data_IF_120549117895
#
_entry.id   IF_120549117895
#
_cell.length_a   1.000
_cell.length_b   1.000
_cell.length_c   1.000
_cell.angle_alpha   90.00
_cell.angle_beta   90.00
_cell.angle_gamma   90.00
#
_symmetry.space_group_name_H-M   'P 1'
#
loop_
_entity.id
_entity.type
_entity.pdbx_description
1 polymer ?
#
# COMPACT_ATOMS: atom_id res chain seq x y z
N UNK A 1 -16.24 -13.88 20.48
CA UNK A 1 -16.55 -14.20 18.90
C UNK A 1 -17.55 -13.62 18.59
N UNK A 2 -18.16 -12.64 17.68
CA UNK A 2 -19.39 -12.05 17.30
C UNK A 2 -19.67 -12.87 16.25
N UNK A 3 -21.01 -12.80 15.55
CA UNK A 3 -21.64 -13.61 14.89
C UNK A 3 -21.38 -13.20 13.58
N UNK A 4 -21.02 -11.44 13.63
CA UNK A 4 -20.55 -11.01 12.29
C UNK A 4 -19.22 -11.22 11.84
N UNK A 5 -18.24 -11.70 12.70
CA UNK A 5 -17.09 -12.04 12.95
C UNK A 5 -17.56 -13.99 11.96
N UNK A 6 -18.21 -14.34 11.99
CA UNK A 6 -18.22 -15.85 11.64
C UNK A 6 -18.50 -15.66 9.92
N UNK A 7 -19.57 -14.77 9.90
CA UNK A 7 -19.99 -14.37 8.29
C UNK A 7 -18.77 -13.66 7.42
N UNK A 8 -18.62 -12.73 7.68
CA UNK A 8 -17.31 -12.54 7.50
C UNK A 8 -16.25 -13.33 6.90
N UNK A 9 -15.66 -14.32 7.78
CA UNK A 9 -14.76 -15.33 7.46
C UNK A 9 -15.49 -16.19 5.94
N UNK A 10 -16.65 -16.81 6.90
CA UNK A 10 -16.97 -17.45 5.49
C UNK A 10 -17.62 -17.20 4.15
N UNK A 11 -17.53 -15.66 3.91
CA UNK A 11 -17.98 -14.60 2.98
C UNK A 11 -16.29 -14.67 2.55
N UNK A 12 -15.18 -14.63 3.23
CA UNK A 12 -13.99 -14.19 2.84
C UNK A 12 -13.06 -15.45 2.14
N UNK A 13 -13.97 -16.70 2.11
CA UNK A 13 -13.28 -18.35 1.91
C UNK A 13 -14.47 -18.98 0.77
N UNK A 14 -15.52 -17.94 0.66
CA UNK A 14 -16.42 -18.50 -0.41
C UNK A 14 -15.95 -17.23 -1.84
N UNK A 15 -15.35 -16.20 -1.41
CA UNK A 15 -14.77 -15.12 -2.38
C UNK A 15 -13.12 -16.05 -2.67
N UNK A 16 -12.56 -16.25 -2.08
CA UNK A 16 -11.00 -17.33 -1.48
C UNK A 16 -11.22 -18.31 -3.51
N UNK A 17 -12.25 -18.85 -2.62
CA UNK A 17 -12.63 -20.13 -3.80
C UNK A 17 -12.54 -19.76 -5.30
N UNK A 18 -13.42 -18.14 -5.45
CA UNK A 18 -13.77 -18.04 -6.97
C UNK A 18 -12.05 -17.85 -7.64
N UNK A 19 -11.26 -16.89 -6.79
CA UNK A 19 -9.40 -17.08 -7.29
C UNK A 19 -8.83 -18.11 -7.37
N UNK A 20 -8.90 -19.44 -6.21
CA UNK A 20 -8.67 -20.32 -6.75
C UNK A 20 -8.92 -21.57 -7.57
N UNK A 21 -10.14 -21.59 -7.91
CA UNK A 21 -10.84 -22.01 -9.41
C UNK A 21 -10.08 -21.25 -10.46
N UNK A 22 -10.09 -20.01 -10.65
CA UNK A 22 -9.54 -19.84 -11.74
C UNK A 22 -7.55 -19.76 -12.05
N UNK A 23 -7.28 -20.22 -10.69
CA UNK A 23 -5.35 -20.24 -10.72
C UNK A 23 -5.67 -22.19 -11.40
N UNK A 24 -6.45 -22.63 -10.70
CA UNK A 24 -6.72 -24.69 -10.66
C UNK A 24 -6.48 -24.82 -12.68
N UNK A 25 -7.46 -24.00 -13.22
CA UNK A 25 -7.24 -23.76 -14.75
C UNK A 25 -5.56 -23.98 -15.26
N UNK A 26 -4.82 -23.18 -14.36
CA UNK A 26 -3.01 -22.96 -15.24
C UNK A 26 -2.79 -23.98 -14.23
N UNK A 27 -2.69 -24.08 -12.85
CA UNK A 27 -2.16 -25.13 -12.18
C UNK A 27 -3.06 -25.97 -11.28
N UNK A 28 -3.04 -27.43 -12.17
CA UNK A 28 -4.13 -28.37 -11.73
C UNK A 28 -4.18 -28.96 -10.07
N UNK A 29 -2.84 -28.63 -9.76
CA UNK A 29 -1.92 -29.17 -8.30
C UNK A 29 -2.18 -27.99 -7.24
N UNK A 30 -2.66 -27.26 -7.30
CA UNK A 30 -2.13 -25.75 -6.09
C UNK A 30 -2.80 -26.29 -5.32
N UNK A 31 -3.56 -26.79 -4.64
CA UNK A 31 -4.43 -27.05 -3.70
C UNK A 31 -2.71 -27.90 -2.71
N UNK A 32 -2.33 -28.82 -3.62
CA UNK A 32 -1.18 -29.79 -2.70
C UNK A 32 0.16 -28.80 -2.27
N UNK A 33 0.11 -27.82 -3.25
CA UNK A 33 1.37 -26.95 -3.17
C UNK A 33 1.45 -25.67 -2.04
N UNK A 34 0.28 -25.62 -1.64
CA UNK A 34 -0.06 -24.54 -0.98
C UNK A 34 0.07 -24.44 0.55
N UNK A 35 1.20 -24.45 1.02
CA UNK A 35 0.95 -24.13 2.80
C UNK A 35 0.59 -23.07 3.38
N UNK A 36 0.66 -22.10 2.93
CA UNK A 36 -0.25 -21.10 3.47
C UNK A 36 -1.06 -20.17 2.75
N UNK A 37 -2.49 -20.38 3.42
CA UNK A 37 -3.43 -19.34 2.34
C UNK A 37 -3.91 -18.34 3.45
N UNK A 38 -4.07 -17.08 2.87
CA UNK A 38 -4.25 -15.91 3.67
C UNK A 38 -4.88 -15.30 2.52
N UNK A 39 -6.01 -14.76 3.18
CA UNK A 39 -6.96 -13.48 1.97
C UNK A 39 -6.76 -11.89 2.88
N UNK A 40 -6.05 -11.22 2.07
CA UNK A 40 -6.56 -9.64 2.17
C UNK A 40 -7.70 -9.08 1.62
N UNK A 41 -8.51 -8.23 2.80
CA UNK A 41 -9.60 -7.39 1.98
C UNK A 41 -9.67 -5.49 2.44
N UNK A 42 -10.40 -5.20 1.58
CA UNK A 42 -10.03 -3.79 2.28
C UNK A 42 -10.38 -3.76 4.02
N UNK A 43 -11.36 -4.55 4.15
CA UNK A 43 -11.69 -4.49 5.98
C UNK A 43 -10.10 -5.03 6.32
N UNK A 44 -9.54 -6.27 6.06
CA UNK A 44 -7.96 -6.24 6.49
C UNK A 44 -7.12 -5.57 6.18
N UNK A 45 -7.25 -4.27 5.31
CA UNK A 45 -6.22 -3.37 5.31
C UNK A 45 -6.64 -2.47 5.82
N UNK A 46 -8.19 -2.01 6.49
CA UNK A 46 -8.51 -0.79 7.57
C UNK A 46 -7.91 -1.42 8.28
N UNK A 47 -7.98 -2.58 8.99
CA UNK A 47 -7.44 -2.83 10.29
C UNK A 47 -6.45 -2.81 10.67
N UNK A 48 -5.16 -3.42 10.17
CA UNK A 48 -3.88 -3.48 9.93
C UNK A 48 -3.11 -1.77 9.53
N UNK A 49 -3.47 -1.21 8.49
CA UNK A 49 -3.19 -0.27 7.90
C UNK A 49 -3.28 1.18 8.34
N UNK A 50 -4.76 1.21 9.07
CA UNK A 50 -5.80 2.48 9.15
C UNK A 50 -5.88 3.06 7.96
N UNK A 51 -5.86 2.68 7.13
CA UNK A 51 -6.53 3.54 5.75
C UNK A 51 -7.77 3.53 5.79
N UNK A 52 -8.47 4.86 4.77
CA UNK A 52 -9.65 4.95 4.53
C UNK A 52 -10.04 3.95 3.96
N UNK A 53 -11.20 3.56 3.83
CA UNK A 53 -12.15 2.33 3.55
C UNK A 53 -11.10 1.33 3.06
N UNK A 54 -9.85 1.04 3.49
CA UNK A 54 -8.56 0.06 3.12
C UNK A 54 -8.57 0.61 1.94
N UNK A 55 -8.28 1.38 1.49
CA UNK A 55 -7.56 1.70 0.50
C UNK A 55 -6.24 1.65 0.09
N UNK A 56 -5.41 1.63 -1.01
CA UNK A 56 -4.12 1.82 -1.40
C UNK A 56 -3.86 2.70 -2.08
N UNK A 57 -3.32 3.56 -1.05
CA UNK A 57 -2.89 5.34 -1.40
C UNK A 57 -4.11 6.15 -1.53
N UNK A 58 -4.39 7.46 -1.90
CA UNK A 58 -5.10 8.23 -1.43
C UNK A 58 -6.28 8.00 -2.34
N UNK A 59 -7.39 8.39 -1.51
CA UNK A 59 -8.75 8.21 -2.76
C UNK A 59 -8.65 9.58 -3.92
N UNK A 60 -7.69 9.39 -4.58
CA UNK A 60 -8.09 10.22 -6.09
C UNK A 60 -8.97 9.70 -7.29
N UNK A 61 -9.81 10.94 -7.02
CA UNK A 61 -10.03 10.19 -8.77
C UNK A 61 -9.27 10.42 -9.51
N UNK A 62 -9.11 9.57 -10.87
CA UNK A 62 -8.20 10.09 -11.86
C UNK A 62 -8.54 11.45 -12.74
N UNK A 63 -9.85 11.88 -12.50
CA UNK A 63 -9.80 13.04 -13.14
C UNK A 63 -9.38 14.29 -12.54
N UNK A 64 -8.59 13.83 -10.86
CA UNK A 64 -8.63 15.01 -10.19
C UNK A 64 -7.05 15.38 -10.52
N UNK A 65 -5.97 14.61 -11.10
CA UNK A 65 -5.00 14.90 -10.90
C UNK A 65 -4.08 13.84 -10.58
N UNK A 66 -2.56 14.74 -9.86
CA UNK A 66 -1.26 13.44 -10.09
C UNK A 66 -1.64 13.58 -7.86
N UNK A 67 -0.99 12.58 -7.87
CA UNK A 67 -1.19 12.24 -5.84
C UNK A 67 -0.35 13.54 -5.37
N UNK A 68 -0.30 14.11 -4.33
CA UNK A 68 -0.35 15.19 -3.54
C UNK A 68 0.99 15.03 -3.07
N UNK A 69 1.87 15.94 -2.98
CA UNK A 69 3.25 16.37 -2.61
C UNK A 69 3.80 16.04 -1.41
N UNK A 70 4.93 15.72 -0.80
CA UNK A 70 5.13 15.42 0.25
C UNK A 70 5.08 16.82 1.11
N UNK A 71 4.39 17.98 1.49
CA UNK A 71 4.12 19.15 1.65
C UNK A 71 3.17 19.44 2.37
N UNK A 72 2.63 19.62 3.11
CA UNK A 72 1.33 20.04 3.79
C UNK A 72 1.16 21.15 3.87
N UNK A 73 -0.08 21.96 4.37
CA UNK A 73 -0.57 23.51 4.54
C UNK A 73 0.34 23.36 5.60
N UNK A 74 0.61 22.71 6.89
CA UNK A 74 1.04 22.98 8.15
C UNK A 74 2.43 23.53 7.60
N UNK A 75 2.96 25.01 8.38
CA UNK A 75 4.37 24.92 8.03
C UNK A 75 5.42 24.33 9.08
N UNK A 76 6.57 23.27 8.38
CA UNK A 76 7.25 22.22 8.65
C UNK A 76 6.87 21.12 9.38
N UNK A 77 5.65 20.88 8.42
CA UNK A 77 4.96 19.01 8.65
C UNK A 77 5.25 18.80 7.64
N UNK A 78 5.63 17.16 7.03
CA UNK A 78 5.75 16.81 5.55
C UNK A 78 4.50 15.53 5.84
N UNK A 79 4.65 14.87 4.52
CA UNK A 79 4.09 13.67 4.55
C UNK A 79 5.02 13.04 3.44
N UNK A 80 5.00 11.39 3.73
CA UNK A 80 5.11 10.80 2.83
C UNK A 80 4.73 9.48 2.83
N UNK A 81 4.70 8.50 1.73
CA UNK A 81 3.90 7.04 2.19
C UNK A 81 3.13 6.93 0.34
N UNK A 82 2.56 5.84 0.86
CA UNK A 82 1.37 5.39 -0.19
C UNK A 82 0.10 6.22 -0.65
N UNK A 83 0.60 7.44 0.35
CA UNK A 83 -0.80 8.68 -0.17
C UNK A 83 0.07 9.74 -0.74
N UNK A 84 0.95 9.81 -1.08
CA UNK A 84 2.00 11.10 -1.60
C UNK A 84 2.74 10.60 -2.91
N UNK A 85 3.01 11.40 -3.95
CA UNK A 85 3.35 11.22 -4.97
C UNK A 85 5.58 10.22 -4.25
N UNK A 86 5.46 9.64 -5.16
CA UNK A 86 5.17 9.02 -6.75
C UNK A 86 3.96 8.19 -6.93
N UNK A 87 3.73 7.65 -5.32
CA UNK A 87 2.06 6.62 -5.27
C UNK A 87 2.33 5.35 -4.38
N UNK A 88 1.58 4.32 -4.75
CA UNK A 88 1.58 2.90 -4.26
C UNK A 88 2.43 2.20 -4.69
N UNK A 89 3.01 1.37 -3.59
CA UNK A 89 4.39 0.25 -4.03
C UNK A 89 5.42 0.25 -3.43
N UNK A 90 6.20 -0.18 -3.17
CA UNK A 90 7.37 -0.31 -2.07
C UNK A 90 8.47 0.78 -2.45
N UNK A 91 8.94 0.82 -4.23
CA UNK A 91 10.07 1.70 -4.22
C UNK A 91 9.15 2.91 -4.86
N UNK A 92 7.98 3.21 -4.99
CA UNK A 92 7.29 4.51 -4.71
C UNK A 92 7.41 4.86 -3.90
N UNK A 93 6.75 3.87 -2.38
CA UNK A 93 6.80 5.20 -1.19
C UNK A 93 8.34 4.62 -0.58
N UNK A 94 9.55 4.41 -0.96
CA UNK A 94 10.39 4.80 -0.62
C UNK A 94 11.23 6.21 -1.09
N UNK A 95 10.80 6.44 -2.83
CA UNK A 95 10.75 7.42 -3.10
C UNK A 95 10.49 8.94 -2.30
N UNK A 96 9.01 8.45 -1.95
CA UNK A 96 8.47 9.25 -1.23
C UNK A 96 8.98 9.93 -0.14
N UNK A 97 9.29 9.38 0.66
CA UNK A 97 10.71 9.55 1.65
C UNK A 97 11.56 10.26 1.20
N UNK A 98 11.93 9.94 0.23
CA UNK A 98 13.73 10.66 -0.54
C UNK A 98 13.21 12.20 -0.24
N UNK A 99 12.05 12.12 -1.39
CA UNK A 99 11.73 13.64 -1.70
C UNK A 99 11.08 14.36 -0.78
N UNK A 100 10.81 13.72 0.13
CA UNK A 100 10.78 14.67 2.13
C UNK A 100 11.82 14.88 2.62
N UNK A 101 12.65 14.11 2.67
CA UNK A 101 13.71 14.07 2.85
C UNK A 101 14.85 15.46 2.58
N UNK A 102 14.55 15.16 0.81
CA UNK A 102 15.31 16.30 0.22
C UNK A 102 14.27 17.40 0.66
N UNK A 103 13.26 18.31 0.79
CA UNK A 103 12.42 19.05 1.04
C UNK A 103 12.88 20.05 2.64
N UNK A 104 13.19 18.72 3.58
CA UNK A 104 13.69 18.92 4.61
C UNK A 104 15.33 19.60 4.97
N UNK A 105 16.13 19.18 4.42
CA UNK A 105 17.31 19.45 4.34
C UNK A 105 18.05 19.97 3.62
N UNK A 106 17.66 20.27 2.27
CA UNK A 106 17.50 21.12 1.12
C UNK A 106 17.98 19.91 -0.07
N UNK A 107 18.40 20.36 -1.34
CA UNK A 107 18.28 19.97 -2.41
C UNK A 107 19.88 19.58 -2.52
N UNK A 108 21.09 21.10 -1.97
CA UNK A 108 22.30 20.27 -2.21
C UNK A 108 22.95 19.44 -0.89
N UNK A 109 22.65 19.54 0.35
CA UNK A 109 22.93 18.73 1.29
C UNK A 109 22.41 17.16 1.13
N UNK A 110 21.37 17.38 0.19
CA UNK A 110 20.80 15.79 0.71
C UNK A 110 21.66 15.33 -0.77
N UNK A 111 22.08 16.12 -2.05
CA UNK A 111 23.14 15.25 -3.04
C UNK A 111 23.90 14.69 -2.56
N UNK A 112 24.52 15.29 -1.49
CA UNK A 112 26.19 15.57 -0.80
C UNK A 112 25.81 14.23 0.07
N UNK A 113 24.61 13.76 0.66
CA UNK A 113 23.97 12.59 0.88
C UNK A 113 24.35 11.15 0.11
N UNK A 114 23.73 11.55 -0.77
CA UNK A 114 23.38 10.61 -1.53
C UNK A 114 25.42 10.02 -2.38
N UNK A 115 25.93 10.71 -2.31
CA UNK A 115 27.13 10.79 -2.91
C UNK A 115 28.09 10.26 -1.84
N UNK A 116 28.07 10.53 0.04
CA UNK A 116 28.62 9.28 0.54
C UNK A 116 28.02 8.54 0.73
N UNK A 117 27.37 7.42 0.18
CA UNK A 117 26.48 6.73 0.49
C UNK A 117 26.37 5.96 -0.91
N UNK A 118 27.46 6.24 -1.72
CA UNK A 118 27.44 5.62 -3.46
C UNK A 118 26.43 5.50 -3.85
N UNK A 119 25.01 6.29 -3.94
CA UNK A 119 23.84 6.38 -4.49
C UNK A 119 23.80 7.61 -5.27
#
# INVERSE_FOLDING_TARGET
>A
MCIRDREYRNLKEERCSIFLNAVRKFIPDIDERIDLKMLGTPITHKKFTNTHCGSYGPALSAAKGLFPGCKTPVKNLFTCGASTFPGIGIPAVSASGAYAAEKIIGKTEFKTLLKKINL
#
